data_IF_768652336556
#
_entry.id   IF_768652336556
#
_cell.length_a   1.000
_cell.length_b   1.000
_cell.length_c   1.000
_cell.angle_alpha   90.00
_cell.angle_beta   90.00
_cell.angle_gamma   90.00
#
_symmetry.space_group_name_H-M   'P 1'
#
loop_
_entity.id
_entity.type
_entity.pdbx_description
1 polymer ?
#
# COMPACT_ATOMS: atom_id res chain seq x y z
N UNK A 1 -24.02 7.17 5.81
CA UNK A 1 -25.54 6.37 5.42
C UNK A 1 -26.93 6.79 6.61
N UNK A 2 -27.81 6.22 6.09
CA UNK A 2 -29.45 6.96 6.16
C UNK A 2 -29.87 6.07 7.42
N UNK A 3 -30.25 6.70 8.46
CA UNK A 3 -30.88 5.21 9.32
C UNK A 3 -31.64 4.00 9.23
N UNK A 4 -32.17 4.56 7.85
CA UNK A 4 -33.26 3.20 7.44
C UNK A 4 -32.26 2.34 6.65
N UNK A 5 -30.79 2.74 6.33
CA UNK A 5 -30.11 2.08 5.16
C UNK A 5 -29.34 1.04 6.59
N UNK A 6 -28.91 1.65 7.83
CA UNK A 6 -28.55 1.06 8.69
C UNK A 6 -28.98 -0.04 9.56
N UNK A 7 -30.48 0.00 9.64
CA UNK A 7 -31.08 -1.24 10.09
C UNK A 7 -31.19 -2.06 9.12
N UNK A 8 -31.69 -1.51 8.10
CA UNK A 8 -31.28 -2.87 7.30
C UNK A 8 -30.04 -3.69 6.89
N UNK A 9 -29.44 -2.92 6.60
CA UNK A 9 -27.55 -3.35 6.69
C UNK A 9 -27.30 -4.09 7.72
N UNK A 10 -27.66 -3.75 8.95
CA UNK A 10 -27.37 -4.84 10.27
C UNK A 10 -28.44 -6.20 9.97
N UNK A 11 -29.33 -5.98 10.07
CA UNK A 11 -30.39 -6.88 9.84
C UNK A 11 -29.78 -7.95 8.53
N UNK A 12 -29.09 -7.67 7.58
CA UNK A 12 -28.65 -8.46 6.96
C UNK A 12 -27.19 -9.03 7.27
N UNK A 13 -26.35 -8.31 8.17
CA UNK A 13 -25.50 -8.70 8.67
C UNK A 13 -26.10 -9.76 9.48
N UNK A 14 -26.89 -9.79 10.16
CA UNK A 14 -27.48 -11.37 11.56
C UNK A 14 -28.09 -12.24 10.57
N UNK A 15 -29.08 -11.91 8.93
CA UNK A 15 -29.07 -12.93 8.43
C UNK A 15 -27.90 -13.54 8.08
N UNK A 16 -26.80 -13.04 7.55
CA UNK A 16 -25.32 -14.11 7.14
C UNK A 16 -25.10 -14.75 8.44
N UNK A 17 -24.69 -13.68 9.20
CA UNK A 17 -24.50 -14.84 10.49
C UNK A 17 -25.20 -16.02 11.03
N UNK A 18 -26.50 -15.73 10.78
CA UNK A 18 -27.44 -17.01 11.27
C UNK A 18 -27.51 -18.29 10.22
N UNK A 19 -26.59 -17.81 8.93
CA UNK A 19 -26.84 -18.54 7.83
C UNK A 19 -24.96 -19.27 7.45
N UNK A 20 -24.21 -18.60 9.11
CA UNK A 20 -22.88 -19.24 9.04
C UNK A 20 -21.93 -18.42 7.39
N UNK A 21 -22.43 -17.57 7.10
CA UNK A 21 -21.86 -16.78 5.76
C UNK A 21 -21.11 -15.71 6.77
N UNK A 22 -20.45 -16.36 7.56
CA UNK A 22 -19.41 -15.70 8.58
C UNK A 22 -18.41 -14.65 7.84
N UNK A 23 -17.60 -14.57 6.47
CA UNK A 23 -16.90 -13.74 5.91
C UNK A 23 -18.20 -12.62 5.34
N UNK A 24 -18.72 -12.69 4.99
CA UNK A 24 -20.23 -11.79 4.65
C UNK A 24 -20.70 -11.22 5.46
N UNK A 25 -20.62 -11.80 6.92
CA UNK A 25 -21.35 -11.02 8.11
C UNK A 25 -20.04 -10.33 8.38
N UNK A 26 -18.91 -10.19 8.39
CA UNK A 26 -17.28 -9.95 8.80
C UNK A 26 -17.65 -8.33 7.87
N UNK A 27 -17.81 -8.63 6.48
CA UNK A 27 -17.58 -7.28 5.82
C UNK A 27 -18.96 -6.28 5.88
N UNK A 28 -20.14 -6.91 6.45
CA UNK A 28 -21.41 -6.04 6.29
C UNK A 28 -21.07 -4.98 7.82
N UNK A 29 -20.92 -6.31 9.03
CA UNK A 29 -20.41 -5.86 10.12
C UNK A 29 -19.02 -4.45 10.40
N UNK A 30 -18.16 -4.49 9.59
CA UNK A 30 -17.18 -3.46 9.31
C UNK A 30 -17.45 -2.32 8.24
N UNK A 31 -18.05 -2.41 8.02
CA UNK A 31 -18.74 -1.36 6.99
C UNK A 31 -19.69 -0.71 7.95
N UNK A 32 -20.51 -1.07 9.09
CA UNK A 32 -21.21 -0.23 9.75
C UNK A 32 -20.35 -0.13 10.80
N UNK A 33 -19.59 -0.71 11.62
CA UNK A 33 -18.62 0.34 12.42
C UNK A 33 -17.87 1.07 11.77
N UNK A 34 -17.11 0.74 10.45
CA UNK A 34 -16.51 2.15 9.75
C UNK A 34 -17.91 3.81 9.62
N UNK A 35 -18.75 3.53 9.54
CA UNK A 35 -20.16 4.55 9.37
C UNK A 35 -20.61 4.89 10.58
N UNK A 36 -20.37 4.05 11.87
CA UNK A 36 -20.81 4.48 13.08
C UNK A 36 -19.99 4.09 13.91
N UNK A 37 -18.66 4.80 14.51
CA UNK A 37 -17.60 4.41 15.00
C UNK A 37 -17.98 4.48 16.37
N UNK A 38 -18.46 5.28 16.63
CA UNK A 38 -19.20 5.41 18.21
C UNK A 38 -20.01 4.28 19.01
N UNK A 39 -20.78 3.70 17.93
CA UNK A 39 -21.78 2.73 18.32
C UNK A 39 -20.56 1.06 19.02
N UNK A 40 -20.51 1.35 20.13
CA UNK A 40 -20.01 -0.25 21.44
C UNK A 40 -20.91 -0.96 20.28
N UNK A 41 -21.75 -0.88 20.40
CA UNK A 41 -22.56 -2.40 20.15
C UNK A 41 -22.51 -3.12 18.87
N UNK A 42 -22.21 -2.38 17.74
CA UNK A 42 -21.70 -2.83 16.61
C UNK A 42 -20.39 -3.40 16.72
N UNK A 43 -19.33 -2.27 17.40
CA UNK A 43 -18.13 -2.68 17.69
C UNK A 43 -17.83 -4.59 17.99
N UNK A 44 -18.55 -4.68 19.40
CA UNK A 44 -18.82 -5.62 19.95
C UNK A 44 -19.66 -6.70 19.45
N UNK A 45 -20.48 -6.28 18.20
CA UNK A 45 -20.80 -7.76 17.34
C UNK A 45 -20.24 -8.15 16.47
N UNK A 46 -19.35 -7.21 15.97
CA UNK A 46 -17.66 -7.52 15.03
C UNK A 46 -16.73 -8.62 15.89
N UNK A 47 -16.56 -7.83 17.30
CA UNK A 47 -15.57 -9.08 17.71
C UNK A 47 -16.10 -10.40 17.70
N UNK A 48 -17.67 -10.58 18.11
CA UNK A 48 -17.84 -11.62 18.54
C UNK A 48 -18.00 -12.43 17.29
N UNK A 49 -18.60 -12.00 16.02
CA UNK A 49 -18.50 -12.73 14.87
C UNK A 49 -16.64 -13.52 14.25
N UNK A 50 -15.74 -12.23 14.51
CA UNK A 50 -14.47 -12.59 14.56
C UNK A 50 -13.94 -13.76 14.95
N UNK A 51 -14.42 -13.59 16.23
CA UNK A 51 -14.12 -14.71 17.16
C UNK A 51 -14.63 -16.37 16.95
N UNK A 52 -15.67 -15.82 15.76
CA UNK A 52 -16.29 -17.10 15.37
C UNK A 52 -15.66 -17.47 14.24
N UNK A 53 -14.52 -16.97 13.41
CA UNK A 53 -14.54 -17.65 12.30
C UNK A 53 -13.49 -18.55 12.46
N UNK A 54 -13.83 -19.43 11.39
CA UNK A 54 -12.64 -21.17 11.09
C UNK A 54 -11.23 -20.43 10.21
N UNK A 55 -10.38 -21.55 10.49
CA UNK A 55 -9.28 -21.11 9.22
C UNK A 55 -9.77 -20.87 8.09
N UNK A 56 -10.19 -21.17 7.40
CA UNK A 56 -10.76 -21.27 6.09
C UNK A 56 -11.19 -19.59 5.62
N UNK A 57 -11.78 -19.43 6.90
CA UNK A 57 -12.77 -18.00 6.42
C UNK A 57 -11.81 -17.11 6.79
N UNK A 58 -10.99 -17.29 7.96
CA UNK A 58 -9.42 -16.08 7.99
C UNK A 58 -8.75 -16.64 6.84
N UNK A 59 -8.44 -17.22 6.42
CA UNK A 59 -7.98 -17.05 4.69
C UNK A 59 -8.09 -16.42 3.77
N UNK A 60 -9.86 -16.31 3.20
CA UNK A 60 -10.50 -16.02 2.76
C UNK A 60 -10.65 -14.60 2.78
N UNK A 61 -10.61 -14.25 4.20
CA UNK A 61 -10.90 -12.66 4.48
C UNK A 61 -9.02 -11.50 4.14
N UNK A 62 -8.31 -12.33 4.79
CA UNK A 62 -7.09 -12.13 4.43
C UNK A 62 -6.91 -11.80 2.57
N UNK A 63 -6.90 -12.85 1.94
CA UNK A 63 -7.00 -12.88 0.76
C UNK A 63 -7.65 -12.07 0.27
N UNK A 64 -8.90 -11.69 0.58
CA UNK A 64 -9.80 -10.46 0.28
C UNK A 64 -9.57 -8.93 0.48
N UNK A 65 -8.35 -9.36 1.28
CA UNK A 65 -7.62 -7.50 1.68
C UNK A 65 -6.79 -6.80 0.83
N UNK A 66 -7.07 -6.47 0.19
CA UNK A 66 -6.34 -5.03 -0.37
C UNK A 66 -4.88 -5.28 0.28
N UNK A 67 -3.76 -5.80 -0.64
CA UNK A 67 -2.58 -5.63 -0.53
C UNK A 67 -2.17 -4.42 0.48
N UNK A 68 -1.65 -4.65 1.33
CA UNK A 68 -1.04 -3.87 2.23
C UNK A 68 0.06 -2.42 1.27
N UNK A 69 -0.36 -1.35 0.79
CA UNK A 69 -0.04 -0.73 0.08
C UNK A 69 1.59 -0.49 1.11
N UNK A 70 2.48 -0.50 0.50
CA UNK A 70 3.95 -0.58 0.77
C UNK A 70 4.03 0.68 1.61
N UNK A 71 4.41 1.35 2.95
CA UNK A 71 4.19 2.49 3.29
C UNK A 71 5.72 3.17 2.75
N UNK A 72 6.01 4.02 1.98
CA UNK A 72 6.76 4.88 1.21
C UNK A 72 7.51 5.56 2.58
N UNK A 73 8.61 5.75 3.27
CA UNK A 73 8.97 6.81 3.84
C UNK A 73 8.92 7.99 3.66
N UNK A 74 8.49 8.84 4.87
CA UNK A 74 8.11 10.44 4.22
C UNK A 74 9.52 10.98 5.16
N UNK A 75 9.56 12.02 4.41
CA UNK A 75 11.07 12.86 4.54
C UNK A 75 11.74 13.34 3.84
N UNK A 76 12.80 14.35 4.27
CA UNK A 76 14.40 14.11 3.63
C UNK A 76 14.56 13.10 3.50
N UNK A 77 15.12 12.38 2.14
CA UNK A 77 15.55 11.39 2.01
C UNK A 77 16.94 11.40 1.45
N UNK A 78 17.95 10.17 2.19
CA UNK A 78 19.12 10.15 1.19
C UNK A 78 19.22 9.78 -0.31
N UNK A 79 20.02 9.76 -0.74
CA UNK A 79 19.97 9.14 -2.44
C UNK A 79 19.41 8.07 -2.31
N UNK A 80 19.88 6.76 -1.05
CA UNK A 80 19.44 5.38 -1.12
C UNK A 80 18.12 5.13 -1.19
N UNK A 81 17.31 6.27 0.35
CA UNK A 81 16.14 6.04 0.21
C UNK A 81 15.20 6.76 -0.98
N UNK A 82 15.48 7.26 -1.31
CA UNK A 82 15.22 7.95 -3.20
C UNK A 82 15.09 6.89 -4.16
N UNK A 83 16.40 5.89 -4.06
CA UNK A 83 16.50 4.74 -5.15
C UNK A 83 15.89 3.62 -4.84
N UNK A 84 15.33 3.19 -3.43
CA UNK A 84 13.92 2.18 -3.16
C UNK A 84 12.93 2.74 -3.68
N UNK A 85 12.71 3.63 -3.59
CA UNK A 85 10.91 4.46 -3.46
C UNK A 85 10.86 4.69 -4.96
N UNK A 86 11.64 5.24 -5.43
CA UNK A 86 11.67 5.04 -7.16
C UNK A 86 11.89 3.30 -7.93
N UNK A 87 11.96 2.46 -6.85
CA UNK A 87 12.58 1.34 -7.79
C UNK A 87 10.93 0.42 -7.23
N UNK A 88 10.51 0.87 -6.18
CA UNK A 88 9.29 0.31 -5.76
C UNK A 88 7.99 0.78 -6.50
N UNK A 89 8.38 2.16 -7.51
CA UNK A 89 7.45 2.49 -8.36
C UNK A 89 7.59 2.37 -9.60
N UNK A 90 8.75 1.66 -9.64
CA UNK A 90 8.95 0.99 -11.29
C UNK A 90 9.92 1.85 -11.92
N UNK A 91 10.44 3.37 -11.24
CA UNK A 91 11.33 3.89 -12.10
C UNK A 91 12.50 3.25 -11.91
N UNK A 92 12.96 2.13 -12.57
CA UNK A 92 14.11 2.11 -12.83
C UNK A 92 15.50 2.56 -12.67
N UNK A 93 15.08 3.92 -13.74
CA UNK A 93 16.21 4.45 -14.55
C UNK A 93 16.09 5.32 -13.42
N UNK A 94 15.65 5.80 -12.74
CA UNK A 94 15.57 7.27 -11.64
C UNK A 94 15.72 6.12 -10.63
N UNK A 95 15.85 5.23 -10.17
CA UNK A 95 16.66 4.35 -9.30
C UNK A 95 17.73 4.48 -9.30
N UNK A 96 18.46 4.00 -10.37
CA UNK A 96 19.84 3.37 -10.68
C UNK A 96 20.18 5.15 -10.78
N UNK A 97 19.87 6.36 -10.97
CA UNK A 97 20.58 6.98 -11.23
C UNK A 97 20.70 7.88 -9.45
N UNK A 98 19.50 7.51 -8.86
CA UNK A 98 19.95 7.47 -7.07
C UNK A 98 20.82 6.99 -6.62
N UNK A 99 20.60 5.43 -6.30
CA UNK A 99 22.27 4.71 -5.80
C UNK A 99 23.24 5.18 -6.60
N UNK A 100 23.65 5.57 -7.71
CA UNK A 100 24.96 6.28 -8.33
C UNK A 100 24.78 7.36 -7.22
N UNK A 101 24.11 8.06 -6.52
CA UNK A 101 24.59 9.43 -6.05
C UNK A 101 24.84 8.82 -4.59
N UNK A 102 24.07 7.94 -3.86
CA UNK A 102 24.53 7.58 -2.72
C UNK A 102 25.57 6.46 -2.48
N UNK A 103 26.54 5.82 -3.62
CA UNK A 103 27.82 5.25 -3.46
C UNK A 103 28.94 6.85 -4.00
N UNK A 104 28.09 8.14 -4.92
CA UNK A 104 29.52 8.94 -4.50
C UNK A 104 29.36 9.36 -2.67
N UNK A 105 28.27 9.34 -1.85
CA UNK A 105 28.53 9.97 -0.85
C UNK A 105 29.05 8.94 -0.03
N UNK A 106 28.90 7.46 -0.48
CA UNK A 106 29.64 6.53 0.47
C UNK A 106 30.03 5.41 -0.62
N UNK A 107 31.09 5.46 -1.08
CA UNK A 107 31.83 4.54 -2.26
C UNK A 107 32.29 3.22 -1.72
N UNK A 108 32.21 3.10 -0.94
CA UNK A 108 32.65 1.69 0.00
C UNK A 108 31.26 0.75 0.30
N UNK A 109 30.17 1.60 0.19
CA UNK A 109 29.21 0.62 0.44
C UNK A 109 28.74 -0.66 -0.26
N UNK A 110 29.00 -1.67 -0.22
CA UNK A 110 28.75 -2.95 -0.99
C UNK A 110 27.26 -2.97 -1.14
N UNK A 111 26.46 -2.72 -0.21
CA UNK A 111 24.88 -2.74 -0.34
C UNK A 111 24.50 -2.14 -1.43
N UNK A 112 24.90 -1.12 -1.67
CA UNK A 112 24.60 -0.17 -2.31
C UNK A 112 25.32 -0.26 -3.74
N UNK A 113 26.33 -1.29 -4.29
CA UNK A 113 26.68 -1.73 -5.33
C UNK A 113 26.32 -2.46 -6.23
N UNK A 114 25.59 -3.99 -4.79
CA UNK A 114 24.91 -4.71 -5.42
C UNK A 114 23.74 -4.27 -5.54
N UNK A 115 22.89 -3.17 -4.73
CA UNK A 115 21.21 -2.37 -5.20
C UNK A 115 21.69 -1.76 -6.48
N UNK A 116 22.66 -1.09 -7.02
CA UNK A 116 22.79 -0.57 -8.54
C UNK A 116 22.92 -1.78 -9.52
N UNK A 117 23.43 -2.66 -9.26
CA UNK A 117 23.45 -3.63 -9.99
C UNK A 117 22.20 -4.15 -10.50
N UNK A 118 21.60 -4.60 -9.53
CA UNK A 118 19.85 -5.42 -9.67
C UNK A 118 19.48 -4.23 -10.48
N UNK A 119 18.84 -3.16 -9.58
CA UNK A 119 18.24 -1.63 -10.29
C UNK A 119 18.51 -1.73 -12.13
N UNK A 120 20.16 -1.59 -12.14
CA UNK A 120 20.65 -1.96 -13.59
C UNK A 120 20.03 -2.23 -14.50
N UNK A 121 20.21 -4.10 -13.96
CA UNK A 121 19.72 -5.16 -14.70
C UNK A 121 17.88 -5.04 -15.25
N UNK A 122 17.42 -4.66 -14.19
CA UNK A 122 15.58 -4.18 -14.01
C UNK A 122 15.73 -3.42 -15.33
N UNK A 123 16.21 -1.89 -15.20
CA UNK A 123 16.12 -0.83 -16.03
C UNK A 123 16.52 -1.32 -17.71
N UNK A 124 17.62 -2.30 -17.57
CA UNK A 124 17.91 -2.91 -19.39
C UNK A 124 16.51 -3.97 -19.66
N UNK A 125 16.29 -4.48 -18.51
CA UNK A 125 15.20 -5.60 -19.45
C UNK A 125 13.45 -4.56 -19.66
N UNK A 126 13.08 -3.80 -18.66
CA UNK A 126 12.03 -3.10 -18.38
C UNK A 126 12.35 -1.35 -18.60
N UNK A 127 12.63 -0.55 -19.57
CA UNK A 127 13.86 0.58 -19.86
C UNK A 127 12.30 2.26 -19.57
N UNK A 128 11.03 1.26 -19.57
CA UNK A 128 9.88 2.32 -20.33
C UNK A 128 9.17 2.30 -18.80
N UNK A 129 9.66 2.14 -17.77
CA UNK A 129 8.39 1.91 -16.67
C UNK A 129 9.11 3.49 -15.90
N UNK A 130 8.02 4.76 -16.39
CA UNK A 130 7.48 5.75 -15.77
C UNK A 130 6.33 5.37 -14.47
N UNK A 131 6.66 5.74 -13.48
CA UNK A 131 5.44 5.59 -12.44
C UNK A 131 4.31 5.62 -13.68
N UNK A 132 3.15 4.71 -13.27
CA UNK A 132 2.15 5.00 -14.04
C UNK A 132 1.56 5.20 -12.41
N UNK A 133 0.43 6.61 -13.28
CA UNK A 133 -0.69 6.98 -12.01
C UNK A 133 -1.19 5.55 -11.05
N UNK A 134 -1.26 4.43 -11.52
CA UNK A 134 -1.67 3.11 -10.92
C UNK A 134 -0.61 3.06 -10.10
N UNK A 135 0.35 3.08 -9.97
CA UNK A 135 1.87 3.00 -9.21
C UNK A 135 2.01 3.93 -7.81
N UNK A 136 0.81 4.93 -8.01
CA UNK A 136 1.25 6.06 -7.06
C UNK A 136 0.55 5.56 -5.75
N UNK A 137 1.35 5.94 -4.21
CA UNK A 137 0.52 5.75 -3.46
C UNK A 137 -0.73 6.21 -3.56
N UNK A 138 -2.17 5.76 -3.08
CA UNK A 138 -3.29 6.37 -2.78
C UNK A 138 -3.53 7.45 -1.50
N UNK A 139 -2.54 7.53 -0.66
CA UNK A 139 -2.35 8.14 0.69
C UNK A 139 -1.75 9.75 0.39
N UNK A 140 -2.26 10.85 1.03
CA UNK A 140 -2.05 12.42 0.40
C UNK A 140 -0.37 12.32 0.45
N UNK A 141 0.11 12.59 1.09
CA UNK A 141 1.49 12.57 1.72
C UNK A 141 2.42 11.56 1.03
N UNK A 142 2.68 10.16 1.04
CA UNK A 142 3.22 9.33 0.54
C UNK A 142 3.21 9.74 -0.95
N UNK A 143 1.94 9.84 -1.54
CA UNK A 143 1.88 10.61 -3.33
C UNK A 143 2.52 11.72 -3.41
N UNK A 144 2.77 12.44 -2.81
CA UNK A 144 3.06 13.65 -2.75
C UNK A 144 4.84 13.46 -2.96
N UNK A 145 5.05 12.92 -1.90
CA UNK A 145 6.72 12.64 -2.09
C UNK A 145 6.91 11.80 -3.49
N UNK A 146 6.54 10.86 -3.43
CA UNK A 146 6.40 9.82 -4.90
C UNK A 146 6.31 10.84 -6.17
N UNK A 147 5.93 11.94 -6.27
CA UNK A 147 5.61 12.93 -7.33
C UNK A 147 6.77 13.51 -7.21
N UNK A 148 6.94 14.30 -5.94
CA UNK A 148 8.81 15.19 -6.04
C UNK A 148 9.39 14.37 -6.45
N UNK A 149 10.09 13.08 -6.14
CA UNK A 149 10.93 12.18 -6.08
C UNK A 149 10.87 11.80 -7.85
N UNK A 150 10.00 11.95 -8.75
CA UNK A 150 9.77 11.87 -10.14
C UNK A 150 9.83 12.95 -10.56
N UNK A 151 9.64 14.06 -10.24
CA UNK A 151 9.90 15.76 -10.83
C UNK A 151 11.25 15.59 -10.71
N UNK A 152 12.13 15.18 -9.83
CA UNK A 152 13.27 15.03 -9.38
C UNK A 152 14.34 14.59 -10.41
N UNK A 153 14.15 13.12 -10.49
CA UNK A 153 14.61 12.20 -11.24
C UNK A 153 14.71 12.62 -12.71
N UNK A 154 13.83 13.35 -13.30
CA UNK A 154 13.57 13.94 -14.51
C UNK A 154 14.45 14.82 -14.67
N UNK A 155 13.88 15.80 -13.85
CA UNK A 155 14.98 16.84 -14.09
C UNK A 155 16.07 17.20 -14.25
N UNK A 156 16.99 16.00 -13.13
CA UNK A 156 18.09 15.13 -13.21
C UNK A 156 18.62 14.90 -14.99
N UNK A 157 18.32 13.77 -14.51
CA UNK A 157 18.26 13.16 -16.09
C UNK A 157 18.54 14.08 -17.25
N UNK A 158 17.38 14.92 -17.46
CA UNK A 158 18.08 16.48 -18.87
C UNK A 158 19.29 17.06 -18.43
N UNK A 159 19.73 16.90 -17.08
CA UNK A 159 21.22 17.81 -17.71
C UNK A 159 22.35 17.18 -17.61
N UNK A 160 22.08 15.93 -17.53
CA UNK A 160 23.23 14.85 -17.97
C UNK A 160 23.39 14.15 -19.34
#
# INVERSE_FOLDING_TARGET
>A
MTPAARVEMEARADRALRRGELVEAVDLYETLTHAFPDDASLADKLANVRESLLPLELQKLEAARPPEEPELPVGPSSPAQEGERLFALGDYVGAAAAYRRALQERPDNELFKERLLEVFQMAREMPLQSPTDKALPKAPQPRLQALLDRVASRRRLKRD
#
